data_IF_926480781911
#
_entry.id   IF_926480781911
#
_cell.length_a   1.000
_cell.length_b   1.000
_cell.length_c   1.000
_cell.angle_alpha   90.00
_cell.angle_beta   90.00
_cell.angle_gamma   90.00
#
_symmetry.space_group_name_H-M   'P 1'
#
loop_
_entity.id
_entity.type
_entity.pdbx_description
1 polymer ?
#
# COMPACT_ATOMS: atom_id res chain seq x y z
N UNK A 1 -24.99 -44.13 10.23
CA UNK A 1 -26.10 -42.30 9.96
C UNK A 1 -25.49 -40.86 9.97
N UNK A 2 -25.42 -40.25 9.35
CA UNK A 2 -26.09 -40.02 7.73
C UNK A 2 -27.47 -38.89 8.71
N UNK A 3 -26.88 -37.64 8.59
CA UNK A 3 -28.28 -36.87 8.84
C UNK A 3 -27.76 -35.70 7.96
N UNK A 4 -28.50 -35.60 6.85
CA UNK A 4 -28.68 -34.41 6.03
C UNK A 4 -29.90 -33.77 6.33
N UNK A 5 -29.92 -32.62 6.67
CA UNK A 5 -30.87 -31.57 6.58
C UNK A 5 -30.31 -30.03 6.11
N UNK A 6 -30.54 -29.76 4.96
CA UNK A 6 -31.79 -29.23 4.02
C UNK A 6 -32.30 -27.86 4.57
N UNK A 7 -32.30 -26.90 4.29
CA UNK A 7 -32.76 -25.69 4.44
C UNK A 7 -32.11 -25.04 3.70
N UNK A 8 -32.17 -24.55 2.83
CA UNK A 8 -32.86 -23.50 1.94
C UNK A 8 -33.34 -22.32 1.89
N UNK A 9 -32.44 -21.33 2.42
CA UNK A 9 -32.74 -19.77 2.50
C UNK A 9 -31.98 -18.72 1.13
N UNK A 10 -32.85 -19.40 -0.19
CA UNK A 10 -32.92 -18.29 -0.85
C UNK A 10 -33.78 -17.97 -1.87
N UNK A 11 -33.90 -16.62 -0.66
CA UNK A 11 -35.26 -15.74 -1.47
C UNK A 11 -35.10 -14.72 -0.42
N UNK A 12 -35.60 -13.56 -1.02
CA UNK A 12 -35.90 -12.72 -0.61
C UNK A 12 -34.71 -11.38 -0.35
N UNK A 13 -34.27 -10.65 -1.15
CA UNK A 13 -34.05 -8.99 -1.02
C UNK A 13 -33.56 -8.74 -2.28
N UNK A 14 -34.95 -8.17 -3.47
CA UNK A 14 -34.81 -7.59 -4.70
C UNK A 14 -35.33 -6.30 -3.97
N UNK A 15 -33.81 -5.30 -3.80
CA UNK A 15 -34.20 -3.72 -3.52
C UNK A 15 -33.84 -3.71 -4.71
N UNK A 16 -34.91 -2.98 -5.41
CA UNK A 16 -34.97 -2.07 -6.34
C UNK A 16 -34.07 -0.42 -5.84
N UNK A 17 -33.28 -0.32 -6.78
CA UNK A 17 -32.85 1.09 -6.79
C UNK A 17 -33.43 1.96 -8.07
N UNK A 18 -34.62 2.28 -7.97
CA UNK A 18 -35.28 3.07 -8.92
C UNK A 18 -34.39 4.02 -9.18
N UNK A 19 -34.68 4.76 -10.14
CA UNK A 19 -34.05 6.09 -11.23
C UNK A 19 -34.39 7.15 -10.45
N UNK A 20 -33.33 8.24 -10.66
CA UNK A 20 -33.55 9.56 -11.19
C UNK A 20 -33.08 9.69 -12.01
N UNK A 21 -33.78 10.04 -13.02
CA UNK A 21 -35.08 11.03 -13.69
C UNK A 21 -33.90 12.21 -13.74
N UNK A 22 -33.98 12.89 -15.04
CA UNK A 22 -33.72 13.79 -15.45
C UNK A 22 -33.72 15.30 -15.09
N UNK A 23 -32.23 16.27 -15.35
CA UNK A 23 -32.43 17.57 -15.51
C UNK A 23 -32.93 18.47 -16.84
N UNK A 24 -33.48 19.11 -17.20
CA UNK A 24 -34.00 19.45 -18.69
C UNK A 24 -33.16 20.70 -18.66
N UNK A 25 -32.78 20.47 -20.44
CA UNK A 25 -31.71 21.26 -20.57
C UNK A 25 -32.08 22.93 -20.24
N UNK A 26 -31.11 23.87 -20.28
CA UNK A 26 -31.41 25.30 -19.89
C UNK A 26 -31.01 25.60 -21.66
N UNK A 27 -31.96 26.62 -22.56
CA UNK A 27 -31.56 26.73 -23.79
C UNK A 27 -30.91 28.73 -23.86
N UNK A 28 -29.96 28.85 -24.34
CA UNK A 28 -29.56 30.05 -25.58
C UNK A 28 -29.59 31.23 -24.15
N UNK A 29 -28.42 31.58 -24.59
CA UNK A 29 -27.52 33.45 -24.65
C UNK A 29 -26.09 33.06 -26.04
N UNK A 30 -26.70 33.37 -26.83
CA UNK A 30 -25.86 33.59 -27.89
C UNK A 30 -24.72 35.40 -27.42
N UNK A 31 -23.95 35.21 -26.95
CA UNK A 31 -23.26 36.44 -26.89
C UNK A 31 -22.01 36.70 -27.93
N UNK A 32 -22.06 37.44 -28.09
CA UNK A 32 -21.16 38.25 -29.25
C UNK A 32 -19.76 38.24 -28.45
N UNK A 33 -18.94 37.40 -29.68
CA UNK A 33 -18.16 37.23 -29.47
C UNK A 33 -16.48 38.04 -29.81
N UNK A 34 -16.29 39.35 -29.34
CA UNK A 34 -15.24 40.12 -29.27
C UNK A 34 -13.85 39.36 -29.40
N UNK A 35 -13.84 39.67 -30.57
CA UNK A 35 -12.03 38.70 -31.28
C UNK A 35 -11.31 39.61 -30.34
N UNK A 36 -11.07 38.76 -29.03
CA UNK A 36 -9.62 38.70 -27.74
C UNK A 36 -8.27 37.96 -28.41
N UNK A 37 -7.69 39.14 -28.26
CA UNK A 37 -6.15 38.38 -28.59
C UNK A 37 -5.54 36.85 -27.90
N UNK A 38 -5.65 35.90 -28.16
CA UNK A 38 -5.77 34.54 -28.04
C UNK A 38 -3.94 34.67 -27.04
N UNK A 39 -3.61 35.32 -25.99
CA UNK A 39 -1.87 35.13 -25.56
C UNK A 39 -1.55 33.76 -25.17
N UNK A 40 -0.71 33.61 -26.54
CA UNK A 40 0.30 32.67 -26.87
C UNK A 40 0.79 31.82 -25.28
N UNK A 41 0.18 31.25 -24.81
CA UNK A 41 0.44 30.02 -23.10
C UNK A 41 1.76 29.67 -24.21
N UNK A 42 3.64 29.97 -23.19
CA UNK A 42 4.72 29.20 -23.95
C UNK A 42 4.50 28.48 -23.16
N UNK A 43 3.83 26.80 -23.71
CA UNK A 43 4.20 25.83 -22.91
C UNK A 43 5.12 25.38 -21.98
N UNK A 44 5.79 26.13 -20.89
CA UNK A 44 6.25 25.51 -19.97
C UNK A 44 6.57 23.90 -20.35
N UNK A 45 7.43 23.85 -20.48
CA UNK A 45 7.71 21.60 -20.33
C UNK A 45 7.73 21.30 -19.15
N UNK A 46 6.60 20.45 -18.67
CA UNK A 46 6.35 19.54 -17.61
C UNK A 46 7.80 19.17 -17.61
N UNK A 47 8.47 18.68 -16.31
CA UNK A 47 9.81 18.36 -15.99
C UNK A 47 8.74 17.04 -16.28
N UNK A 48 10.22 15.61 -16.84
CA UNK A 48 9.60 14.59 -16.86
C UNK A 48 9.84 14.12 -15.22
N UNK A 49 8.66 13.58 -14.69
CA UNK A 49 8.97 12.97 -13.01
C UNK A 49 9.81 11.50 -13.15
N UNK A 50 9.99 11.12 -14.02
CA UNK A 50 11.06 9.61 -14.21
C UNK A 50 12.51 10.50 -14.46
N UNK A 51 12.86 11.12 -14.65
CA UNK A 51 14.19 12.07 -14.86
C UNK A 51 14.94 11.98 -13.50
N UNK A 52 16.28 11.41 -13.61
CA UNK A 52 17.18 11.22 -12.83
C UNK A 52 16.98 12.68 -11.80
N UNK A 53 16.99 14.32 -12.19
CA UNK A 53 16.62 14.80 -11.42
C UNK A 53 15.63 14.85 -10.53
N UNK A 54 14.47 14.67 -10.57
CA UNK A 54 12.79 14.69 -10.51
C UNK A 54 12.39 13.13 -9.39
N UNK A 55 13.39 12.27 -10.07
CA UNK A 55 13.02 10.95 -9.24
C UNK A 55 13.28 10.77 -7.96
N UNK A 56 14.29 11.09 -7.25
CA UNK A 56 14.22 11.51 -5.73
C UNK A 56 13.14 11.82 -4.88
N UNK A 57 12.60 12.86 -5.63
CA UNK A 57 11.25 13.77 -4.80
C UNK A 57 10.15 12.43 -4.94
N UNK A 58 9.96 12.46 -6.19
CA UNK A 58 9.14 11.12 -6.56
C UNK A 58 8.95 9.86 -5.39
N UNK A 59 10.27 9.48 -5.48
CA UNK A 59 10.97 8.05 -4.35
C UNK A 59 10.37 8.79 -3.10
N UNK A 60 10.88 9.83 -2.40
CA UNK A 60 10.46 10.50 -1.26
C UNK A 60 8.83 10.33 -0.72
N UNK A 61 8.06 10.63 -1.89
CA UNK A 61 6.59 10.87 -1.55
C UNK A 61 5.91 9.29 -1.73
N UNK A 62 6.32 8.34 -2.15
CA UNK A 62 6.48 6.91 -1.79
C UNK A 62 6.53 6.30 -0.58
N UNK A 63 7.89 6.67 -0.07
CA UNK A 63 8.59 6.01 0.74
C UNK A 63 8.29 6.83 1.79
N UNK A 64 7.68 7.79 2.53
CA UNK A 64 6.59 8.52 3.89
C UNK A 64 5.34 7.72 3.78
N UNK A 65 4.68 7.26 2.70
CA UNK A 65 3.84 5.98 3.44
C UNK A 65 4.16 4.79 3.46
N UNK A 66 5.23 4.42 3.60
CA UNK A 66 5.84 3.59 3.79
C UNK A 66 6.61 3.36 4.96
N UNK A 67 7.20 4.48 5.39
CA UNK A 67 8.20 4.43 6.96
C UNK A 67 6.11 5.08 7.92
N UNK A 68 5.51 5.97 7.60
CA UNK A 68 4.31 5.64 8.77
C UNK A 68 3.87 4.20 8.83
N UNK A 69 3.57 3.34 7.84
CA UNK A 69 3.43 1.78 8.03
C UNK A 69 4.38 0.97 8.43
N UNK A 70 5.54 1.54 8.38
CA UNK A 70 6.42 0.31 9.48
C UNK A 70 6.45 0.93 10.84
N UNK A 71 6.54 2.37 10.80
CA UNK A 71 6.09 2.71 12.20
C UNK A 71 4.60 1.74 13.03
N UNK A 72 3.69 1.82 12.50
CA UNK A 72 2.41 1.24 12.54
C UNK A 72 2.82 -0.57 12.99
N UNK A 73 3.83 -0.98 11.98
CA UNK A 73 3.88 -2.79 12.33
C UNK A 73 5.09 -2.77 13.49
N UNK A 74 5.83 -1.01 13.24
CA UNK A 74 6.65 -1.51 14.82
C UNK A 74 5.71 -1.68 16.14
N UNK A 75 4.98 -0.26 16.11
CA UNK A 75 3.52 -0.82 16.88
C UNK A 75 3.22 -1.91 17.40
N UNK A 76 2.68 -2.62 16.42
CA UNK A 76 1.83 -3.68 16.15
C UNK A 76 2.69 -5.19 16.84
N UNK A 77 3.80 -4.71 16.29
CA UNK A 77 4.76 -5.91 17.04
C UNK A 77 5.39 -6.01 18.52
N UNK A 78 5.16 -5.17 18.94
CA UNK A 78 4.81 -4.83 20.67
C UNK A 78 3.69 -4.82 21.19
N UNK A 79 2.55 -4.94 20.20
CA UNK A 79 1.04 -4.44 20.90
C UNK A 79 0.23 -6.24 21.32
N UNK A 80 -0.13 -6.32 22.47
CA UNK A 80 -0.62 -7.66 23.18
C UNK A 80 -1.75 -7.47 21.56
N UNK A 81 -2.03 -9.18 21.80
CA UNK A 81 -2.81 -9.63 20.69
C UNK A 81 -4.37 -9.38 20.45
N UNK A 82 -4.42 -9.35 21.77
CA UNK A 82 -5.87 -8.78 21.89
C UNK A 82 -6.31 -6.98 21.92
N UNK A 83 -4.80 -6.68 21.56
CA UNK A 83 -5.28 -5.20 21.33
C UNK A 83 -4.57 -5.01 19.83
N UNK A 84 -4.60 -5.93 19.12
CA UNK A 84 -3.86 -5.91 17.35
C UNK A 84 -5.16 -5.17 16.92
N UNK A 85 -6.47 -5.16 17.26
CA UNK A 85 -7.66 -4.80 16.82
C UNK A 85 -7.87 -3.35 16.95
N UNK A 86 -6.97 -2.37 17.79
CA UNK A 86 -6.87 -1.13 17.91
C UNK A 86 -5.73 -0.57 16.90
N UNK A 87 -4.80 -1.75 16.41
CA UNK A 87 -3.99 -1.22 15.51
C UNK A 87 -3.67 -1.40 13.84
N UNK A 88 -4.90 -2.30 13.47
CA UNK A 88 -4.87 -2.77 12.18
C UNK A 88 -5.50 -1.71 11.48
N UNK A 89 -6.65 -0.93 11.89
CA UNK A 89 -6.85 -0.20 10.88
C UNK A 89 -6.30 1.00 10.74
N UNK A 90 -5.54 1.37 11.16
CA UNK A 90 -4.34 2.45 11.11
C UNK A 90 -3.28 1.90 9.90
N UNK A 91 -2.72 0.56 10.10
CA UNK A 91 -2.36 0.04 8.84
C UNK A 91 -2.84 0.34 7.93
N UNK A 92 -4.04 -0.25 8.13
CA UNK A 92 -4.75 -0.97 6.63
C UNK A 92 -5.36 0.89 5.84
N UNK A 93 -5.52 1.83 6.89
CA UNK A 93 -5.81 3.42 6.17
C UNK A 93 -4.17 4.23 5.68
N UNK A 94 -3.30 3.45 5.97
CA UNK A 94 -1.92 4.03 5.33
C UNK A 94 -1.62 2.66 3.56
N UNK A 95 -1.82 1.74 4.17
CA UNK A 95 -2.02 0.59 3.13
C UNK A 95 -3.53 1.02 1.77
N UNK A 96 -4.62 2.00 2.21
CA UNK A 96 -5.13 2.74 1.63
C UNK A 96 -4.95 3.89 0.73
N UNK A 97 -4.06 4.51 1.24
CA UNK A 97 -3.61 5.96 1.25
C UNK A 97 -2.03 5.35 -0.22
N UNK A 98 -1.51 4.56 0.33
CA UNK A 98 -1.21 4.23 -0.54
C UNK A 98 -0.90 3.30 -1.69
N UNK A 99 -2.55 2.98 -1.79
CA UNK A 99 -3.07 2.54 -2.75
C UNK A 99 -3.47 3.67 -3.92
N UNK A 100 -4.33 4.37 -3.02
CA UNK A 100 -4.68 5.40 -3.82
C UNK A 100 -3.67 6.53 -4.60
N UNK A 101 -2.33 6.62 -3.90
CA UNK A 101 -1.28 7.44 -4.92
C UNK A 101 -1.13 7.20 -6.02
N UNK A 102 -1.26 8.48 -6.71
CA UNK A 102 -0.57 8.38 -8.17
C UNK A 102 0.68 8.35 -8.28
N UNK A 103 1.09 7.50 -8.89
CA UNK A 103 3.08 7.24 -9.16
C UNK A 103 2.97 7.37 -10.41
N UNK A 104 4.43 8.05 -11.43
CA UNK A 104 4.82 7.86 -12.67
C UNK A 104 5.22 6.42 -13.06
N UNK A 105 5.13 6.38 -13.86
CA UNK A 105 5.33 4.53 -14.68
C UNK A 105 6.63 4.22 -14.21
N UNK A 106 7.92 4.79 -14.14
CA UNK A 106 8.81 4.21 -13.15
C UNK A 106 8.92 3.93 -12.31
N UNK A 107 8.17 4.42 -11.24
CA UNK A 107 8.01 4.15 -9.78
C UNK A 107 6.53 2.65 -9.64
N UNK A 108 5.80 2.34 -10.59
CA UNK A 108 5.38 1.29 -11.08
C UNK A 108 5.81 -0.05 -9.86
N UNK A 109 6.45 -0.27 -10.17
CA UNK A 109 7.58 -1.79 -9.43
C UNK A 109 7.54 -1.27 -8.06
N UNK A 110 8.16 0.01 -7.63
CA UNK A 110 8.04 -0.08 -6.19
C UNK A 110 6.95 0.53 -5.74
N UNK A 111 5.75 1.07 -6.44
CA UNK A 111 4.51 0.81 -5.12
C UNK A 111 3.68 -0.44 -5.78
N UNK A 112 4.13 -1.62 -6.69
CA UNK A 112 3.47 -2.37 -6.68
C UNK A 112 4.27 -3.39 -5.35
N UNK A 113 5.76 -3.60 -4.96
CA UNK A 113 5.96 -4.04 -3.80
C UNK A 113 5.69 -3.63 -2.53
N UNK A 114 5.96 -2.32 -2.45
CA UNK A 114 5.08 -1.50 -1.34
C UNK A 114 3.63 -2.27 -0.55
N UNK A 115 2.68 -2.51 -1.51
CA UNK A 115 1.66 -3.18 -1.71
C UNK A 115 1.65 -4.20 -1.04
N UNK A 116 1.47 -5.12 -1.89
CA UNK A 116 2.18 -6.27 -1.71
C UNK A 116 3.19 -6.14 0.11
N UNK A 117 4.01 -5.92 0.21
CA UNK A 117 4.61 -5.63 1.57
C UNK A 117 3.54 -5.29 2.70
N UNK A 118 3.01 -4.42 2.48
CA UNK A 118 1.72 -3.85 3.26
C UNK A 118 0.82 -4.77 3.71
N UNK A 119 0.24 -5.28 2.55
CA UNK A 119 -0.48 -6.44 2.89
C UNK A 119 -0.50 -7.83 3.46
N UNK A 120 0.78 -8.25 3.08
CA UNK A 120 1.42 -9.33 3.75
C UNK A 120 1.39 -8.89 4.98
N UNK A 121 1.86 -8.11 5.43
CA UNK A 121 1.94 -8.04 6.84
C UNK A 121 0.54 -7.77 7.77
N UNK A 122 -0.92 -6.71 7.17
CA UNK A 122 -2.17 -6.48 7.87
C UNK A 122 -2.54 -7.98 7.40
N UNK A 123 -2.43 -9.32 6.65
CA UNK A 123 -2.84 -10.69 6.34
C UNK A 123 -2.06 -11.57 7.80
N UNK A 124 -0.87 -11.11 7.98
CA UNK A 124 -0.06 -12.26 8.72
C UNK A 124 -0.70 -12.13 9.89
N UNK A 125 -0.65 -10.40 10.48
CA UNK A 125 -1.48 -9.71 11.50
C UNK A 125 -2.83 -10.16 11.61
N UNK A 126 -3.77 -10.38 11.10
CA UNK A 126 -4.93 -11.29 11.46
C UNK A 126 -4.79 -12.40 11.32
N UNK A 127 -3.76 -13.22 10.89
CA UNK A 127 -3.38 -14.72 10.58
C UNK A 127 -3.15 -15.14 12.51
N UNK A 128 -2.12 -13.96 12.48
CA UNK A 128 -1.52 -14.22 14.50
C UNK A 128 -2.69 -14.03 15.22
N UNK A 129 -3.56 -12.91 14.71
CA UNK A 129 -4.70 -12.93 16.02
C UNK A 129 -5.65 -14.35 15.78
N UNK A 130 -5.90 -14.85 14.80
CA UNK A 130 -6.73 -16.21 14.79
C UNK A 130 -6.10 -17.42 15.79
N UNK A 131 -4.79 -17.25 15.58
CA UNK A 131 -4.01 -17.96 15.62
C UNK A 131 -2.39 -17.87 16.11
N UNK A 132 -1.91 -17.65 16.83
CA UNK A 132 -0.69 -17.08 17.02
C UNK A 132 0.77 -18.14 17.27
N UNK A 133 -0.08 -19.38 16.65
CA UNK A 133 1.31 -20.70 16.29
C UNK A 133 2.24 -19.93 15.32
N UNK A 134 3.45 -20.20 15.82
CA UNK A 134 4.85 -19.70 14.86
C UNK A 134 4.73 -20.28 13.71
N UNK A 135 4.55 -21.49 13.49
CA UNK A 135 4.11 -22.37 12.08
C UNK A 135 3.20 -21.81 11.06
N UNK A 136 2.58 -21.30 11.93
CA UNK A 136 1.21 -20.33 10.86
C UNK A 136 1.69 -19.50 10.99
N UNK A 137 2.35 -18.29 11.59
CA UNK A 137 2.83 -16.84 11.49
C UNK A 137 3.68 -16.57 10.67
N UNK A 138 4.93 -17.72 10.47
CA UNK A 138 6.41 -17.37 10.47
C UNK A 138 6.62 -17.25 8.80
N UNK A 139 5.67 -18.14 7.77
CA UNK A 139 5.93 -18.32 6.53
C UNK A 139 5.19 -16.65 6.29
N UNK A 140 4.46 -15.93 6.60
CA UNK A 140 4.33 -14.55 6.11
C UNK A 140 4.95 -13.21 6.83
N UNK A 141 5.55 -13.71 8.06
CA UNK A 141 6.88 -12.96 8.63
C UNK A 141 7.62 -12.98 7.30
N UNK A 142 8.79 -14.10 7.20
CA UNK A 142 9.50 -13.99 5.92
C UNK A 142 9.20 -13.49 4.67
N UNK A 143 7.55 -13.69 3.83
CA UNK A 143 7.32 -13.28 3.32
C UNK A 143 7.33 -11.73 3.42
N UNK A 144 7.09 -11.04 4.02
CA UNK A 144 6.91 -9.55 4.44
C UNK A 144 8.34 -8.55 4.03
N UNK A 145 9.42 -9.82 4.76
CA UNK A 145 10.76 -9.41 4.63
C UNK A 145 11.08 -9.70 3.58
N UNK A 146 10.99 -10.18 3.08
CA UNK A 146 11.69 -10.26 1.65
C UNK A 146 10.87 -9.54 0.41
N UNK A 147 9.75 -9.26 0.58
CA UNK A 147 8.74 -7.86 -0.10
C UNK A 147 9.31 -6.71 0.38
N UNK A 148 10.16 -6.16 2.05
CA UNK A 148 10.29 -5.04 1.88
C UNK A 148 12.17 -4.52 1.27
N UNK A 149 12.64 -5.87 1.20
CA UNK A 149 14.01 -6.09 1.07
C UNK A 149 13.66 -5.87 -0.74
N UNK A 150 13.51 -6.66 -1.54
CA UNK A 150 12.40 -6.44 -2.50
C UNK A 150 12.52 -4.69 -2.95
N UNK A 151 11.71 -4.10 -2.03
CA UNK A 151 11.02 -3.14 -2.00
C UNK A 151 12.33 -1.87 -2.18
N UNK A 152 13.29 -2.15 -0.88
CA UNK A 152 14.49 -1.06 -0.93
C UNK A 152 15.30 -1.39 -1.87
N UNK A 153 15.55 -2.53 -2.61
CA UNK A 153 16.35 -3.12 -3.68
C UNK A 153 16.21 -2.49 -5.15
N UNK A 154 15.29 -2.01 -5.20
CA UNK A 154 14.00 -1.45 -6.45
C UNK A 154 14.71 -0.07 -6.28
N UNK A 155 14.29 0.10 -4.80
CA UNK A 155 14.13 2.32 -4.63
C UNK A 155 16.00 2.52 -5.12
N UNK A 156 16.90 1.16 -4.96
CA UNK A 156 18.48 1.40 -4.33
C UNK A 156 18.68 1.42 -6.23
N UNK A 157 17.88 0.77 -6.82
CA UNK A 157 18.29 0.65 -8.46
C UNK A 157 18.08 1.67 -8.80
N UNK A 158 16.91 2.31 -8.48
CA UNK A 158 16.24 3.24 -9.41
C UNK A 158 17.02 4.80 -9.09
N UNK A 159 17.79 5.12 -8.05
CA UNK A 159 18.52 6.04 -7.14
C UNK A 159 20.11 5.42 -7.54
N UNK A 160 20.73 4.74 -8.78
CA UNK A 160 21.93 4.64 -9.09
C UNK A 160 23.04 3.92 -7.72
N UNK A 161 22.14 3.73 -6.87
CA UNK A 161 22.91 3.19 -5.35
C UNK A 161 23.23 2.05 -5.37
N UNK A 162 24.36 1.27 -5.26
CA UNK A 162 24.83 0.08 -5.06
C UNK A 162 24.94 -0.29 -3.40
N UNK A 163 23.49 -1.17 -2.96
CA UNK A 163 23.95 -1.38 -1.95
C UNK A 163 24.59 -2.68 -1.61
N UNK A 164 25.31 -2.16 -0.89
CA UNK A 164 26.59 -3.02 0.16
C UNK A 164 25.74 -3.73 1.32
N UNK A 165 25.42 -5.45 0.98
CA UNK A 165 25.18 -6.21 2.42
C UNK A 165 26.10 -6.08 3.16
N UNK A 166 25.73 -5.57 4.09
CA UNK A 166 25.69 -5.67 5.56
C UNK A 166 26.33 -6.90 6.01
N UNK A 167 27.52 -7.14 6.06
CA UNK A 167 28.15 -8.52 6.75
C UNK A 167 27.46 -8.89 7.99
N UNK A 168 26.81 -10.55 7.27
CA UNK A 168 26.35 -11.41 8.40
C UNK A 168 27.06 -11.91 9.32
N UNK A 169 26.57 -10.73 10.75
CA UNK A 169 27.59 -11.19 12.27
C UNK A 169 27.90 -12.77 11.69
N UNK A 170 28.74 -12.83 12.16
CA UNK A 170 29.45 -14.67 12.61
C UNK A 170 28.67 -15.25 13.38
N UNK A 171 27.96 -16.22 13.84
CA UNK A 171 27.79 -16.81 14.71
C UNK A 171 28.39 -16.58 16.11
N UNK A 172 27.51 -15.90 16.85
CA UNK A 172 28.28 -15.68 18.77
C UNK A 172 28.61 -16.84 19.06
N UNK A 173 29.23 -17.60 19.39
CA UNK A 173 30.13 -18.35 19.97
C UNK A 173 29.36 -17.91 21.68
N UNK A 174 29.07 -19.10 22.18
CA UNK A 174 28.04 -18.98 23.40
C UNK A 174 29.29 -18.72 24.38
N UNK A 175 29.07 -17.80 25.14
CA UNK A 175 30.40 -18.08 26.18
C UNK A 175 30.03 -19.08 27.16
N UNK A 176 31.07 -19.98 27.39
CA UNK A 176 30.80 -20.95 28.35
C UNK A 176 30.19 -19.87 30.06
N UNK A 177 29.42 -20.10 30.49
CA UNK A 177 28.78 -20.00 31.68
C UNK A 177 29.89 -20.70 32.79
N UNK A 178 30.80 -20.00 33.18
CA UNK A 178 31.54 -20.40 34.69
C UNK A 178 30.48 -21.18 35.67
N UNK A 179 31.12 -22.36 36.51
CA UNK A 179 30.59 -22.59 37.47
C UNK A 179 30.89 -22.06 38.97
#
# INVERSE_FOLDING_TARGET
MKNKTFIAIAFLLIFVFTACAGKPATPTAVELVAASATPVMVATATLDPCSEAALPDEITKVNDLMREFDDYSRLASSTPQEQLVQVIPSLQEVRRRAENQEVPQCLANVKSLQLAHMNTVIETLIVFMGNPQAEVVNPGIAQARDLHMKYDIEIARLLGVTLVPQPTAAPVTPVPTQP
#
